data_IF_978444331174
#
_entry.id   IF_978444331174
#
_cell.length_a   1.000
_cell.length_b   1.000
_cell.length_c   1.000
_cell.angle_alpha   90.00
_cell.angle_beta   90.00
_cell.angle_gamma   90.00
#
_symmetry.space_group_name_H-M   'P 1'
#
loop_
_entity.id
_entity.type
_entity.pdbx_description
1 polymer ?
#
# COMPACT_ATOMS: atom_id res chain seq x y z
N UNK A 1 3.02 -13.55 0.95
CA UNK A 1 3.84 -12.10 1.32
C UNK A 1 4.56 -11.73 0.10
N UNK A 2 4.30 -10.20 0.35
CA UNK A 2 4.12 -9.21 -0.38
C UNK A 2 5.79 -8.43 -0.37
N UNK A 3 6.29 -7.54 -1.32
CA UNK A 3 7.71 -6.99 -0.78
C UNK A 3 6.77 -5.51 -1.30
N UNK A 4 7.60 -4.62 -0.20
CA UNK A 4 6.84 -2.99 0.11
C UNK A 4 8.59 -2.40 0.28
N UNK A 5 7.94 -1.52 -0.58
CA UNK A 5 9.72 -0.95 -0.86
C UNK A 5 9.59 0.86 -0.41
N UNK A 6 9.79 0.73 0.74
CA UNK A 6 9.97 2.20 1.36
C UNK A 6 11.61 3.35 0.87
N UNK A 7 10.87 4.58 0.89
CA UNK A 7 12.20 5.17 0.59
C UNK A 7 12.08 6.10 1.52
N UNK A 8 13.60 6.67 2.07
CA UNK A 8 13.50 7.86 3.42
C UNK A 8 13.51 9.42 2.46
N UNK A 9 13.84 10.72 3.29
CA UNK A 9 14.24 11.49 2.52
C UNK A 9 15.49 11.48 1.66
N UNK A 10 16.45 11.13 2.02
CA UNK A 10 17.61 11.06 1.56
C UNK A 10 17.73 10.23 0.09
N UNK A 11 16.73 9.56 -0.10
CA UNK A 11 17.07 8.63 -1.52
C UNK A 11 17.27 7.38 -1.35
N UNK A 12 17.26 6.52 0.12
CA UNK A 12 17.88 5.38 0.24
C UNK A 12 16.41 4.13 0.11
N UNK A 13 16.62 3.62 -0.81
CA UNK A 13 15.56 2.96 -0.70
C UNK A 13 15.40 1.64 0.07
N UNK A 14 14.40 1.48 0.80
CA UNK A 14 14.57 0.35 2.14
C UNK A 14 13.55 -1.40 1.59
N UNK A 15 13.74 -2.34 0.93
CA UNK A 15 12.61 -3.38 0.45
C UNK A 15 12.45 -4.13 2.06
N UNK A 16 10.67 -4.43 2.32
CA UNK A 16 10.78 -5.45 3.02
C UNK A 16 9.54 -6.30 2.91
N UNK A 17 9.72 -7.12 2.80
CA UNK A 17 9.11 -8.89 3.32
C UNK A 17 7.89 -8.81 4.01
N UNK A 18 6.57 -8.45 4.22
CA UNK A 18 5.70 -8.62 4.89
C UNK A 18 4.64 -9.36 4.29
N UNK A 19 3.65 -9.96 5.13
CA UNK A 19 2.18 -10.15 4.89
C UNK A 19 1.08 -9.20 5.08
N UNK A 20 0.26 -9.10 4.19
CA UNK A 20 -1.07 -8.69 3.64
C UNK A 20 -1.75 -7.93 5.28
N UNK A 21 -1.58 -8.62 6.10
CA UNK A 21 -2.46 -8.76 7.22
C UNK A 21 -1.51 -8.14 8.59
N UNK A 22 -0.42 -7.67 8.35
CA UNK A 22 0.85 -6.93 8.89
C UNK A 22 0.34 -5.74 9.07
N UNK A 23 0.46 -5.27 10.55
CA UNK A 23 -0.01 -4.01 10.33
C UNK A 23 0.83 -2.51 10.07
N UNK A 24 0.92 -1.90 9.83
CA UNK A 24 1.99 -0.03 9.85
C UNK A 24 2.67 -0.44 10.63
N UNK A 25 2.18 -0.62 12.04
CA UNK A 25 3.22 -0.30 13.58
C UNK A 25 4.25 -1.62 13.01
N UNK A 26 3.17 -3.32 12.56
CA UNK A 26 5.23 -4.25 12.43
C UNK A 26 5.60 -3.76 11.11
N UNK A 27 5.35 -3.29 10.26
CA UNK A 27 6.07 -2.63 9.06
C UNK A 27 7.26 -1.71 9.74
N UNK A 28 6.56 -1.12 10.40
CA UNK A 28 7.82 0.00 11.04
C UNK A 28 8.70 -0.83 11.70
N UNK A 29 8.50 -1.55 12.62
CA UNK A 29 9.62 -2.07 13.25
C UNK A 29 10.24 -3.28 11.96
N UNK A 30 9.60 -3.95 11.29
CA UNK A 30 10.85 -4.41 10.36
C UNK A 30 11.61 -3.60 9.61
N UNK A 31 10.99 -2.35 9.07
CA UNK A 31 11.92 -1.30 8.48
C UNK A 31 12.90 -0.77 9.56
N UNK A 32 12.73 -0.50 10.59
CA UNK A 32 13.48 -0.36 12.13
C UNK A 32 14.83 -1.36 12.01
N UNK A 33 14.64 -2.48 11.74
CA UNK A 33 15.59 -4.19 11.74
C UNK A 33 16.76 -4.15 11.03
N UNK A 34 16.00 -3.39 9.46
CA UNK A 34 16.97 -2.72 8.57
C UNK A 34 18.00 -1.54 8.45
N UNK A 35 17.01 -0.61 8.88
CA UNK A 35 17.85 0.86 9.17
C UNK A 35 18.09 1.28 10.17
N UNK A 36 18.07 0.69 11.13
CA UNK A 36 18.74 0.80 12.34
C UNK A 36 17.78 2.18 12.99
N UNK A 37 16.63 2.76 12.72
CA UNK A 37 16.24 3.80 12.79
C UNK A 37 14.60 3.09 14.16
N UNK A 38 14.86 3.96 15.19
CA UNK A 38 13.81 3.39 15.72
C UNK A 38 12.62 3.69 15.37
N UNK A 39 11.41 2.63 15.49
CA UNK A 39 10.38 2.84 14.85
C UNK A 39 9.40 3.61 15.20
N UNK A 40 9.33 4.23 16.34
CA UNK A 40 8.59 4.98 16.72
C UNK A 40 8.57 6.32 16.01
N UNK A 41 10.16 6.81 15.57
CA UNK A 41 10.35 7.91 14.90
C UNK A 41 10.03 7.69 13.28
N UNK A 42 9.53 6.21 12.66
CA UNK A 42 9.27 6.14 11.37
C UNK A 42 8.13 6.52 10.81
N UNK A 43 7.89 7.52 10.22
CA UNK A 43 6.53 7.83 9.93
C UNK A 43 6.33 7.68 8.18
N UNK A 44 5.68 6.83 8.23
CA UNK A 44 4.87 5.79 6.83
C UNK A 44 3.78 7.24 6.04
N UNK A 45 4.37 7.23 4.80
CA UNK A 45 3.29 7.98 3.99
C UNK A 45 3.15 7.35 2.93
N UNK A 46 1.97 7.52 2.18
CA UNK A 46 1.52 7.29 0.86
C UNK A 46 1.27 8.95 0.12
N UNK A 47 1.55 9.74 -0.35
CA UNK A 47 1.54 11.10 -0.99
C UNK A 47 1.16 11.98 0.50
N UNK A 48 -0.34 12.50 0.24
CA UNK A 48 -0.45 13.34 1.53
C UNK A 48 -1.09 12.31 3.39
N UNK A 49 -1.00 10.96 2.43
CA UNK A 49 -1.79 10.31 3.63
C UNK A 49 -0.82 9.54 4.71
N UNK A 50 -0.86 10.22 5.86
CA UNK A 50 -0.24 9.30 6.73
C UNK A 50 -0.78 8.22 7.60
N UNK A 51 0.15 6.91 7.31
CA UNK A 51 -0.51 5.84 8.44
C UNK A 51 -0.51 5.73 9.75
N UNK A 52 -1.55 5.01 10.18
CA UNK A 52 -1.74 5.13 11.92
C UNK A 52 -1.05 3.25 11.77
N UNK A 53 -0.60 3.27 13.06
CA UNK A 53 -0.10 1.71 13.32
C UNK A 53 -0.74 0.88 13.58
N UNK A 54 -2.41 0.81 13.83
CA UNK A 54 -3.11 -0.13 13.68
C UNK A 54 -3.57 -0.60 12.29
N UNK A 55 -3.37 0.07 11.81
CA UNK A 55 -4.31 -0.26 9.56
C UNK A 55 -3.15 -1.26 9.20
N UNK A 56 -4.09 -2.06 8.49
CA UNK A 56 -3.23 -3.43 8.08
C UNK A 56 -2.50 -2.98 6.83
N UNK A 57 -1.75 -3.79 6.28
CA UNK A 57 -1.09 -3.39 4.92
C UNK A 57 -1.85 -4.00 4.02
N UNK A 58 -3.29 -4.76 4.12
CA UNK A 58 -4.02 -4.99 3.19
C UNK A 58 -5.16 -4.13 3.05
N UNK A 59 -5.20 -2.95 3.61
CA UNK A 59 -5.92 -1.51 3.53
C UNK A 59 -5.17 -0.38 3.22
N UNK A 60 -3.99 -0.76 3.15
CA UNK A 60 -2.79 0.33 1.85
C UNK A 60 -3.01 0.00 0.51
N UNK A 61 -3.04 -1.26 0.16
CA UNK A 61 -3.95 -1.43 -0.93
C UNK A 61 -4.70 -0.92 -1.57
N UNK A 62 -5.28 -1.05 -2.66
CA UNK A 62 -6.29 -0.35 -3.51
C UNK A 62 -7.27 -0.92 -2.78
N UNK A 63 -8.37 -0.34 -2.75
CA UNK A 63 -9.82 -1.52 -1.80
C UNK A 63 -9.95 -2.61 -2.53
N UNK A 64 -10.78 -3.97 -2.20
CA UNK A 64 -10.98 -4.98 -2.78
C UNK A 64 -11.68 -5.08 -4.02
N UNK A 65 -12.70 -4.05 -3.56
CA UNK A 65 -13.38 -3.89 -5.37
C UNK A 65 -13.06 -3.22 -6.21
N UNK A 66 -11.94 -2.43 -5.64
CA UNK A 66 -11.08 -1.99 -7.19
C UNK A 66 -10.46 -2.78 -7.41
N UNK A 67 -9.69 -4.10 -6.79
CA UNK A 67 -8.45 -4.96 -7.37
C UNK A 67 -9.41 -5.90 -8.01
N UNK A 68 -10.58 -6.68 -7.14
CA UNK A 68 -11.76 -7.08 -8.00
C UNK A 68 -11.88 -6.93 -9.33
N UNK A 69 -12.17 -5.44 -9.36
CA UNK A 69 -12.59 -5.00 -10.89
C UNK A 69 -11.65 -5.20 -12.10
N UNK A 70 -10.07 -4.51 -11.36
CA UNK A 70 -9.04 -4.54 -12.15
C UNK A 70 -8.75 -5.65 -12.59
N UNK A 71 -8.66 -6.99 -11.68
CA UNK A 71 -8.54 -8.05 -12.66
C UNK A 71 -9.29 -8.48 -13.55
N UNK A 72 -10.49 -8.41 -13.09
CA UNK A 72 -11.23 -8.87 -13.94
C UNK A 72 -11.59 -8.33 -15.63
N UNK A 73 -11.22 -7.11 -16.05
CA UNK A 73 -11.12 -5.92 -17.18
C UNK A 73 -10.51 -6.93 -17.83
N UNK A 74 -10.23 -6.93 -19.51
CA UNK A 74 -9.30 -7.36 -20.19
C UNK A 74 -8.26 -6.26 -20.72
N UNK A 75 -7.41 -6.57 -21.19
CA UNK A 75 -6.59 -5.08 -21.58
C UNK A 75 -7.28 -4.41 -22.97
N UNK A 76 -7.12 -2.88 -22.63
CA UNK A 76 -8.13 -2.17 -23.58
C UNK A 76 -9.30 -1.88 -22.48
N UNK A 77 -9.96 -2.84 -22.22
CA UNK A 77 -11.06 -2.69 -21.28
C UNK A 77 -11.43 -1.68 -20.23
N UNK A 78 -12.69 -0.91 -20.49
CA UNK A 78 -12.73 -0.01 -19.54
C UNK A 78 -13.85 -0.21 -18.10
N UNK A 79 -13.73 -0.67 -16.95
CA UNK A 79 -14.81 -0.69 -16.45
C UNK A 79 -16.20 0.06 -16.24
N UNK A 80 -17.51 -0.03 -15.54
CA UNK A 80 -18.55 0.13 -15.28
C UNK A 80 -18.22 1.64 -13.48
N UNK A 81 -18.68 1.81 -13.31
CA UNK A 81 -18.54 2.60 -11.98
C UNK A 81 -18.32 1.50 -11.23
N UNK A 82 -17.01 1.56 -10.01
CA UNK A 82 -16.51 0.93 -8.69
C UNK A 82 -16.64 1.36 -7.69
N UNK A 83 -17.67 1.25 -6.78
CA UNK A 83 -17.59 1.91 -5.73
C UNK A 83 -17.09 1.51 -4.50
N UNK A 84 -16.41 2.35 -3.87
CA UNK A 84 -15.20 1.98 -2.56
C UNK A 84 -15.57 3.27 -1.79
N UNK A 85 -15.30 2.50 -0.14
CA UNK A 85 -15.42 3.71 0.48
C UNK A 85 -14.80 5.04 0.66
N UNK A 86 -13.78 4.80 -0.58
CA UNK A 86 -12.85 6.27 -0.84
C UNK A 86 -13.89 6.98 -1.98
N UNK A 87 -14.89 6.46 -2.68
CA UNK A 87 -15.03 7.24 -4.14
C UNK A 87 -15.73 5.70 -5.02
N UNK A 88 -16.13 6.77 -6.25
CA UNK A 88 -16.52 5.70 -7.13
C UNK A 88 -15.02 6.19 -8.07
N UNK A 89 -14.77 4.83 -8.85
CA UNK A 89 -14.01 4.63 -9.72
C UNK A 89 -14.17 4.48 -10.84
N UNK A 90 -13.44 4.84 -12.21
CA UNK A 90 -13.64 4.04 -13.56
C UNK A 90 -12.02 3.45 -13.88
N UNK A 91 -11.73 2.15 -13.98
CA UNK A 91 -10.94 1.94 -14.13
C UNK A 91 -10.62 1.16 -15.41
N UNK A 92 -9.89 1.85 -16.59
CA UNK A 92 -9.28 1.43 -17.49
C UNK A 92 -8.02 0.28 -17.64
N UNK A 93 -8.13 -0.73 -18.22
CA UNK A 93 -6.90 -1.15 -17.98
C UNK A 93 -5.96 -1.46 -19.36
N UNK A 94 -5.02 -0.62 -18.83
CA UNK A 94 -3.96 -0.54 -20.06
C UNK A 94 -3.15 -1.65 -19.96
N UNK A 95 -1.87 -1.53 -20.65
CA UNK A 95 -1.32 -3.08 -21.28
C UNK A 95 -0.43 -3.57 -19.73
#
# INVERSE_FOLDING_TARGET
MIEVVCNDRLGKKVRVKCNTDDTIGDLKKLIAAQTGTRWNKIVLKKWYTIFKDHVSLGDCQMQKPFDDASFALRTGEMSGPVFTDSGIHIILRTE
#
